data_IF_086787752972
#
_entry.id   IF_086787752972
#
_cell.length_a   1.000
_cell.length_b   1.000
_cell.length_c   1.000
_cell.angle_alpha   90.00
_cell.angle_beta   90.00
_cell.angle_gamma   90.00
#
_symmetry.space_group_name_H-M   'P 1'
#
loop_
_entity.id
_entity.type
_entity.pdbx_description
1 polymer ?
#
# COMPACT_ATOMS: atom_id res chain seq x y z
N UNK A 1 -18.64 1.73 -30.82
CA UNK A 1 -18.26 1.68 -29.35
C UNK A 1 -17.95 2.46 -28.62
N UNK A 2 -18.71 2.05 -27.55
CA UNK A 2 -18.32 3.92 -26.69
C UNK A 2 -16.67 3.12 -25.70
N UNK A 3 -16.44 3.91 -25.38
CA UNK A 3 -14.79 4.03 -24.60
C UNK A 3 -15.12 4.68 -23.15
N UNK A 4 -14.32 4.19 -22.34
CA UNK A 4 -14.13 4.83 -21.10
C UNK A 4 -12.97 5.75 -20.94
N UNK A 5 -13.29 6.53 -20.50
CA UNK A 5 -12.00 7.03 -20.65
C UNK A 5 -11.96 8.02 -18.89
N UNK A 6 -11.12 7.31 -18.29
CA UNK A 6 -10.85 7.02 -16.63
C UNK A 6 -9.36 6.86 -15.84
N UNK A 7 -9.18 8.00 -15.61
CA UNK A 7 -7.87 7.91 -14.41
C UNK A 7 -8.12 8.53 -13.08
N UNK A 8 -8.23 7.43 -12.35
CA UNK A 8 -8.47 7.58 -10.94
C UNK A 8 -7.31 7.03 -9.99
N UNK A 9 -6.12 7.95 -9.55
CA UNK A 9 -5.02 7.72 -9.20
C UNK A 9 -5.00 7.77 -7.30
N UNK A 10 -4.54 6.35 -6.92
CA UNK A 10 -4.70 6.75 -5.46
C UNK A 10 -3.69 6.23 -4.82
N UNK A 11 -3.08 6.71 -3.42
CA UNK A 11 -2.20 6.11 -2.36
C UNK A 11 -2.83 5.51 -1.33
N UNK A 12 -2.77 4.12 -1.71
CA UNK A 12 -2.62 2.97 -0.94
C UNK A 12 -1.99 2.61 0.22
N UNK A 13 -2.13 2.65 1.73
CA UNK A 13 -1.29 2.61 2.55
C UNK A 13 -2.35 1.27 3.26
N UNK A 14 -1.15 0.31 3.96
CA UNK A 14 -1.23 -0.89 4.75
C UNK A 14 0.03 -1.15 5.40
N UNK A 15 -0.14 -1.92 6.44
CA UNK A 15 0.88 -2.46 7.56
C UNK A 15 1.32 -4.03 7.68
N UNK A 16 2.04 -4.57 8.10
CA UNK A 16 2.07 -5.95 8.56
C UNK A 16 1.20 -6.00 9.78
N UNK A 17 -0.04 -7.09 9.84
CA UNK A 17 -0.03 -7.56 11.44
C UNK A 17 0.47 -7.37 12.38
N UNK A 18 -0.07 -6.67 13.27
CA UNK A 18 0.70 -6.43 14.24
C UNK A 18 0.78 -7.32 15.31
N UNK A 19 2.50 -7.21 16.18
CA UNK A 19 3.27 -8.56 16.38
C UNK A 19 3.06 -9.77 15.54
N UNK A 20 3.04 -9.13 14.45
CA UNK A 20 3.59 -10.62 12.87
C UNK A 20 4.85 -10.26 12.69
N UNK A 21 4.86 -10.94 11.57
CA UNK A 21 6.44 -10.90 10.78
C UNK A 21 6.39 -10.00 10.26
N UNK A 22 7.45 -9.27 10.17
CA UNK A 22 7.91 -8.32 9.47
C UNK A 22 8.60 -8.41 8.44
N UNK A 23 8.82 -7.83 7.25
CA UNK A 23 9.43 -7.78 6.19
C UNK A 23 10.85 -7.66 6.47
N UNK A 24 12.02 -8.50 5.71
CA UNK A 24 13.09 -8.35 5.98
C UNK A 24 13.53 -6.81 4.87
N UNK A 25 14.18 -6.39 5.44
CA UNK A 25 15.17 -5.37 4.26
C UNK A 25 15.97 -5.72 3.37
N UNK A 26 16.34 -6.73 3.09
CA UNK A 26 17.13 -7.41 1.67
C UNK A 26 15.95 -7.86 0.54
N UNK A 27 14.75 -8.28 1.30
CA UNK A 27 13.75 -8.49 0.42
C UNK A 27 12.78 -7.50 -0.10
N UNK A 28 12.66 -6.52 0.75
CA UNK A 28 11.76 -5.23 0.08
C UNK A 28 11.51 -4.48 -1.16
N UNK A 29 12.77 -4.66 -1.76
CA UNK A 29 12.88 -4.64 -2.95
C UNK A 29 12.40 -5.14 -4.04
N UNK A 30 12.22 -6.59 -3.85
CA UNK A 30 11.25 -7.59 -4.66
C UNK A 30 10.38 -7.78 -4.36
N UNK A 31 9.97 -7.56 -2.85
CA UNK A 31 8.18 -7.09 -2.35
C UNK A 31 7.74 -6.58 -3.28
N UNK A 32 8.57 -5.30 -3.07
CA UNK A 32 7.63 -4.17 -3.13
C UNK A 32 7.31 -4.24 -5.42
N UNK A 33 8.42 -4.36 -5.68
CA UNK A 33 8.21 -4.87 -7.40
C UNK A 33 7.75 -5.80 -7.85
N UNK A 34 7.08 -7.52 -6.73
CA UNK A 34 5.86 -7.97 -6.96
C UNK A 34 4.51 -7.69 -7.07
N UNK A 35 4.40 -6.57 -5.93
CA UNK A 35 3.26 -5.55 -5.78
C UNK A 35 2.63 -4.49 -6.93
N UNK A 36 4.16 -4.03 -7.36
CA UNK A 36 3.71 -3.54 -8.54
C UNK A 36 3.36 -4.44 -9.79
N UNK A 37 3.66 -5.37 -9.43
CA UNK A 37 3.32 -6.64 -10.87
C UNK A 37 2.23 -7.08 -11.02
N UNK A 38 1.43 -7.39 -9.85
CA UNK A 38 0.37 -7.60 -9.42
C UNK A 38 -0.58 -6.58 -9.75
N UNK A 39 -0.27 -5.54 -9.50
CA UNK A 39 -1.68 -4.05 -9.94
C UNK A 39 -1.46 -4.29 -11.35
N UNK A 40 -0.13 -4.51 -12.01
CA UNK A 40 -0.16 -4.36 -13.69
C UNK A 40 -1.19 -5.77 -14.47
N UNK A 41 -0.91 -6.35 -13.69
CA UNK A 41 -1.72 -7.76 -14.38
C UNK A 41 -3.30 -7.30 -14.24
N UNK A 42 -3.46 -6.92 -13.29
CA UNK A 42 -4.95 -6.82 -12.75
C UNK A 42 -5.49 -5.38 -13.30
N UNK A 43 -4.62 -4.65 -14.49
CA UNK A 43 -5.29 -3.75 -14.96
C UNK A 43 -5.06 -2.37 -14.31
N UNK A 44 -4.78 -2.46 -13.09
CA UNK A 44 -4.20 -0.79 -12.82
C UNK A 44 -2.89 -0.42 -13.34
N UNK A 45 -2.04 0.31 -13.33
CA UNK A 45 -0.77 1.27 -13.29
C UNK A 45 -0.26 1.51 -12.16
N UNK A 46 0.74 1.14 -12.18
CA UNK A 46 1.99 0.93 -11.17
C UNK A 46 2.44 2.24 -11.37
N UNK A 47 2.58 3.44 -11.05
CA UNK A 47 3.23 4.52 -10.68
C UNK A 47 4.74 4.35 -9.55
N UNK A 48 4.26 3.96 -7.97
CA UNK A 48 5.56 3.45 -7.15
C UNK A 48 4.53 2.76 -6.05
N UNK A 49 5.64 1.86 -5.41
CA UNK A 49 5.71 1.08 -4.76
C UNK A 49 6.71 1.23 -3.65
N UNK A 50 6.57 1.47 -2.61
CA UNK A 50 7.43 1.72 -1.56
C UNK A 50 7.04 1.83 -0.04
N UNK A 51 8.08 1.67 0.89
CA UNK A 51 7.87 1.37 2.11
C UNK A 51 9.29 1.31 3.03
N UNK A 52 9.04 0.37 4.58
CA UNK A 52 10.19 -0.49 5.66
C UNK A 52 9.85 -1.31 5.73
N UNK A 53 9.80 -1.83 6.47
CA UNK A 53 10.02 -3.52 7.12
C UNK A 53 8.35 -3.83 7.72
N UNK A 54 7.75 -3.25 7.89
CA UNK A 54 6.64 -2.87 8.11
C UNK A 54 5.22 -2.30 7.78
N UNK A 55 5.31 -1.62 6.59
CA UNK A 55 4.38 -1.23 5.90
C UNK A 55 4.83 -0.95 4.40
N UNK A 56 3.83 -0.80 3.48
CA UNK A 56 4.09 -0.06 2.08
C UNK A 56 2.90 1.22 1.65
N UNK A 57 3.78 1.77 0.94
CA UNK A 57 2.74 2.69 0.46
C UNK A 57 3.03 2.02 -1.55
N UNK A 58 1.05 2.30 -1.88
CA UNK A 58 1.25 2.50 -2.62
C UNK A 58 0.53 3.45 -3.93
N UNK A 59 1.04 3.89 -5.18
CA UNK A 59 0.83 4.97 -5.94
C UNK A 59 0.55 4.72 -7.09
N UNK A 60 -1.24 4.46 -7.53
CA UNK A 60 -1.43 3.62 -8.47
C UNK A 60 -2.65 3.95 -9.33
N UNK A 61 -3.11 3.77 -10.72
CA UNK A 61 -4.46 4.01 -11.12
C UNK A 61 -5.11 3.11 -10.95
N UNK A 62 -6.11 3.31 -10.63
CA UNK A 62 -7.29 1.85 -10.01
C UNK A 62 -7.73 1.61 -11.51
N UNK A 63 -7.95 0.23 -11.69
CA UNK A 63 -8.74 -0.01 -13.30
C UNK A 63 -10.04 0.12 -13.00
N UNK A 64 -10.56 0.80 -14.06
CA UNK A 64 -11.97 0.51 -14.08
C UNK A 64 -12.72 -0.33 -14.10
N UNK A 65 -12.86 -1.43 -14.23
CA UNK A 65 -13.70 -2.55 -14.13
C UNK A 65 -13.28 -3.41 -12.46
N UNK A 66 -12.74 -2.53 -11.45
CA UNK A 66 -12.70 -3.04 -10.51
C UNK A 66 -12.76 -1.68 -9.55
N UNK A 67 -13.30 -2.33 -8.08
CA UNK A 67 -13.93 -1.61 -6.89
C UNK A 67 -12.12 -1.49 -6.18
N UNK A 68 -12.52 -0.57 -5.22
CA UNK A 68 -11.17 -0.38 -4.60
C UNK A 68 -10.72 -1.16 -4.13
N UNK A 69 -11.91 -1.81 -3.26
CA UNK A 69 -11.76 -2.85 -2.09
C UNK A 69 -11.99 -4.60 -2.71
N UNK A 70 -11.90 -4.72 -4.16
CA UNK A 70 -11.66 -5.55 -4.66
C UNK A 70 -9.86 -5.39 -5.42
N UNK A 71 -9.68 -4.49 -5.88
CA UNK A 71 -7.99 -4.09 -5.88
C UNK A 71 -7.26 -4.39 -4.81
N UNK A 72 -7.50 -3.85 -3.81
CA UNK A 72 -6.66 -4.29 -2.40
C UNK A 72 -6.62 -5.25 -2.16
N UNK A 73 -7.95 -6.00 -2.17
CA UNK A 73 -7.77 -7.38 -2.01
C UNK A 73 -7.43 -8.37 -2.69
N UNK A 74 -6.93 -8.23 -3.61
CA UNK A 74 -5.99 -9.23 -4.59
C UNK A 74 -4.94 -8.89 -4.70
N UNK A 75 -4.18 -7.20 -4.32
CA UNK A 75 -3.24 -7.02 -4.14
C UNK A 75 -2.53 -8.00 -2.53
N UNK A 76 -3.46 -7.61 -1.55
CA UNK A 76 -2.70 -8.27 -0.42
C UNK A 76 -2.48 -9.78 -0.74
N UNK A 77 -3.81 -10.50 -0.64
CA UNK A 77 -4.05 -11.93 -1.03
C UNK A 77 -2.51 -13.09 -1.96
N UNK A 78 -2.61 -12.01 -2.96
CA UNK A 78 -1.29 -12.28 -4.00
C UNK A 78 -0.15 -12.36 -3.45
N UNK A 79 -0.05 -11.30 -2.30
CA UNK A 79 1.72 -10.63 -2.31
C UNK A 79 1.67 -11.16 -0.74
N UNK A 80 0.99 -11.74 -0.30
CA UNK A 80 0.97 -12.57 1.32
C UNK A 80 1.60 -13.83 0.68
N UNK A 81 0.67 -14.58 -0.24
CA UNK A 81 0.91 -16.05 -1.09
C UNK A 81 2.53 -16.06 -0.95
N UNK A 82 2.83 -14.79 -1.92
CA UNK A 82 3.91 -15.27 -2.85
C UNK A 82 5.42 -14.60 -1.74
N UNK A 83 5.13 -13.64 -0.68
CA UNK A 83 5.56 -13.31 0.42
C UNK A 83 6.21 -15.27 1.14
N UNK A 84 5.08 -15.60 1.15
CA UNK A 84 5.16 -16.57 2.49
C UNK A 84 6.09 -17.78 1.20
N UNK A 85 6.02 -18.00 -0.12
CA UNK A 85 7.02 -18.85 -0.66
C UNK A 85 8.22 -18.33 -0.81
N UNK A 86 8.53 -17.11 -0.21
CA UNK A 86 9.88 -16.51 -0.10
C UNK A 86 11.03 -17.61 0.67
N UNK A 87 10.52 -17.55 1.68
CA UNK A 87 11.29 -18.20 2.63
C UNK A 87 10.73 -18.63 3.85
N UNK A 88 10.68 -19.93 5.38
CA UNK A 88 9.89 -20.34 6.20
C UNK A 88 10.22 -19.13 7.17
N UNK A 89 10.79 -18.35 7.01
CA UNK A 89 10.70 -17.18 8.00
C UNK A 89 9.06 -16.19 7.83
N UNK A 90 8.65 -16.82 6.93
CA UNK A 90 7.42 -15.70 6.18
C UNK A 90 6.28 -16.64 6.49
N UNK A 91 6.43 -18.18 6.78
CA UNK A 91 5.24 -18.85 7.33
C UNK A 91 3.99 -18.38 8.03
N UNK A 92 4.21 -17.39 8.51
CA UNK A 92 3.11 -17.09 9.34
C UNK A 92 2.63 -15.46 9.35
N UNK A 93 3.21 -14.84 7.79
CA UNK A 93 3.25 -13.51 7.29
C UNK A 93 1.59 -13.29 7.19
N UNK A 94 1.27 -12.45 7.63
CA UNK A 94 -0.25 -11.12 7.09
C UNK A 94 0.29 -10.38 7.26
N UNK A 95 -1.08 -9.24 6.16
CA UNK A 95 -1.27 -7.81 6.38
C UNK A 95 -1.78 -7.69 7.73
N UNK A 96 -2.38 -6.53 7.92
CA UNK A 96 -3.68 -6.03 8.59
C UNK A 96 -4.82 -6.45 7.88
N UNK A 97 -5.75 -6.81 8.45
CA UNK A 97 -7.08 -6.66 7.80
C UNK A 97 -7.52 -5.32 7.24
N UNK A 98 -7.20 -4.33 7.09
CA UNK A 98 -7.78 -3.29 6.85
C UNK A 98 -7.02 -2.67 5.81
N UNK A 99 -7.02 -1.06 5.37
CA UNK A 99 -5.95 -0.07 4.84
C UNK A 99 -6.55 0.99 4.12
N UNK A 100 -6.28 1.98 4.46
CA UNK A 100 -6.10 3.42 4.08
C UNK A 100 -5.79 3.81 2.73
N UNK A 101 -6.67 4.16 2.15
CA UNK A 101 -6.59 4.63 0.87
C UNK A 101 -7.13 6.21 0.30
N UNK A 102 -6.36 7.25 -0.42
CA UNK A 102 -6.50 8.25 -0.48
C UNK A 102 -6.51 8.70 -1.95
N UNK A 103 -7.50 9.55 -2.53
CA UNK A 103 -7.07 9.69 -3.78
C UNK A 103 -6.09 10.99 -3.91
N UNK A 104 -5.10 10.81 -5.25
CA UNK A 104 -4.03 11.61 -5.54
C UNK A 104 -4.67 12.27 -6.77
N UNK A 105 -4.76 13.72 -6.97
CA UNK A 105 -4.52 14.84 -7.90
C UNK A 105 -3.37 14.47 -8.69
N UNK A 106 -4.21 14.80 -10.27
CA UNK A 106 -2.76 14.74 -10.94
C UNK A 106 -1.69 15.64 -10.54
N UNK A 107 -2.25 16.79 -10.37
CA UNK A 107 -1.30 17.99 -9.93
C UNK A 107 0.28 17.84 -8.78
N UNK A 108 -0.59 16.51 -7.95
CA UNK A 108 0.08 16.45 -6.67
C UNK A 108 1.10 15.06 -7.22
N UNK A 109 0.21 14.19 -7.66
CA UNK A 109 1.20 13.20 -8.64
C UNK A 109 2.82 13.04 -8.40
N UNK A 110 3.39 13.74 -8.79
CA UNK A 110 5.03 13.46 -8.69
C UNK A 110 5.27 13.47 -6.93
N UNK A 111 4.55 14.54 -6.58
CA UNK A 111 5.08 14.55 -5.22
C UNK A 111 4.44 13.82 -4.28
N UNK A 112 3.14 13.16 -4.61
CA UNK A 112 2.95 11.84 -3.92
C UNK A 112 4.02 10.75 -4.42
N UNK A 113 4.64 10.46 -5.34
CA UNK A 113 5.25 8.93 -5.92
C UNK A 113 6.89 9.63 -4.99
N UNK A 114 7.34 11.29 -4.76
CA UNK A 114 8.58 10.92 -4.14
C UNK A 114 8.11 10.92 -3.06
N UNK A 115 7.02 11.17 -2.13
CA UNK A 115 7.13 10.84 -1.19
C UNK A 115 7.24 9.46 -0.61
N UNK A 116 6.91 8.79 -1.03
CA UNK A 116 6.73 6.83 -1.28
C UNK A 116 8.35 6.79 -1.61
N UNK A 117 9.03 7.41 -2.20
CA UNK A 117 10.57 7.40 -2.55
C UNK A 117 11.16 7.32 -1.15
N UNK A 118 10.60 7.95 -0.51
CA UNK A 118 11.53 8.43 0.49
C UNK A 118 11.06 7.88 1.83
N UNK A 119 10.44 7.14 1.65
CA UNK A 119 9.91 6.30 3.36
C UNK A 119 10.94 5.91 4.08
N UNK A 120 11.84 5.12 3.70
CA UNK A 120 13.25 4.97 4.39
C UNK A 120 13.92 6.19 5.11
N UNK A 121 13.88 7.29 4.59
CA UNK A 121 14.35 8.55 4.98
C UNK A 121 13.53 8.65 6.55
N UNK A 122 12.09 8.89 5.69
CA UNK A 122 10.85 9.62 6.59
C UNK A 122 10.69 8.93 7.78
N UNK A 123 11.00 7.99 7.83
CA UNK A 123 10.51 7.06 9.24
C UNK A 123 12.06 6.69 9.96
N UNK A 124 13.11 7.48 9.65
CA UNK A 124 14.01 8.09 10.45
C UNK A 124 13.33 9.03 11.71
N UNK A 125 12.01 9.67 11.41
CA UNK A 125 12.18 10.80 12.10
C UNK A 125 10.45 10.29 12.59
N UNK A 126 10.16 9.82 11.46
CA UNK A 126 8.42 9.42 12.18
C UNK A 126 7.79 8.39 11.93
N UNK A 127 6.86 8.26 13.63
CA UNK A 127 6.36 6.63 13.33
C UNK A 127 5.50 6.19 12.04
N UNK A 128 5.21 5.24 11.56
CA UNK A 128 4.05 4.90 11.19
C UNK A 128 2.88 5.61 11.29
N UNK A 129 2.69 5.49 13.01
CA UNK A 129 1.25 5.72 13.85
C UNK A 129 1.07 7.11 13.13
N UNK A 130 1.65 8.27 13.66
CA UNK A 130 1.77 9.43 13.92
C UNK A 130 1.47 9.43 11.97
N UNK A 131 2.04 8.97 10.83
CA UNK A 131 1.84 9.30 9.88
C UNK A 131 0.77 9.18 8.97
N UNK A 132 0.11 7.27 9.41
CA UNK A 132 -0.98 7.28 9.42
C UNK A 132 -2.39 8.27 9.73
N UNK A 133 -2.00 8.28 10.68
CA UNK A 133 -2.67 9.50 12.02
C UNK A 133 -3.20 10.70 11.03
N UNK A 134 -2.24 11.57 9.97
CA UNK A 134 -1.88 12.40 9.85
C UNK A 134 -2.78 12.75 8.42
N UNK A 135 -2.89 11.52 7.66
CA UNK A 135 -2.84 11.37 6.69
C UNK A 135 -5.00 11.40 6.61
N UNK A 136 -5.19 10.82 7.68
CA UNK A 136 -6.77 10.33 8.53
C UNK A 136 -6.96 11.96 8.68
N UNK A 137 -5.91 12.67 9.37
CA UNK A 137 -6.70 14.06 9.88
C UNK A 137 -6.68 15.11 8.20
N UNK A 138 -5.88 15.05 7.91
CA UNK A 138 -5.96 16.02 6.27
C UNK A 138 -7.07 15.02 5.47
N UNK A 139 -7.41 14.30 4.98
CA UNK A 139 -8.77 13.97 4.24
C UNK A 139 -9.58 14.03 4.97
N UNK A 140 -9.93 14.56 6.47
CA UNK A 140 -11.21 14.42 7.32
C UNK A 140 -11.92 13.54 7.46
N UNK A 141 -10.67 12.10 7.83
CA UNK A 141 -11.14 10.76 7.64
C UNK A 141 -11.76 10.48 9.16
N UNK A 142 -12.87 10.09 10.08
CA UNK A 142 -13.01 9.81 11.22
C UNK A 142 -12.93 8.53 11.62
N UNK A 143 -11.94 8.24 12.47
CA UNK A 143 -11.54 6.85 12.74
C UNK A 143 -11.43 6.59 14.74
N UNK A 144 -12.04 5.48 14.99
CA UNK A 144 -11.45 4.96 16.22
C UNK A 144 -10.21 4.61 16.45
N UNK A 145 -9.49 5.22 17.36
CA UNK A 145 -7.76 4.78 17.26
C UNK A 145 -8.16 3.18 18.07
N UNK A 146 -8.94 2.45 19.01
CA UNK A 146 -8.76 1.31 18.83
C UNK A 146 -8.81 0.51 17.66
N UNK A 147 -9.39 0.59 16.31
CA UNK A 147 -9.61 -0.24 15.64
C UNK A 147 -8.46 0.37 14.13
N UNK A 148 -8.55 1.90 14.48
CA UNK A 148 -7.66 2.25 13.29
C UNK A 148 -6.21 1.57 12.50
N UNK A 149 -5.69 1.16 13.58
CA UNK A 149 -4.15 0.38 13.81
C UNK A 149 -4.38 -1.47 14.06
N UNK A 150 -5.54 -1.95 13.76
CA UNK A 150 -5.57 -2.90 14.35
C UNK A 150 -5.45 -3.79 12.92
N UNK A 151 -5.50 -5.44 13.18
CA UNK A 151 -5.07 -6.38 12.24
C UNK A 151 -6.54 -7.29 11.53
#
# INVERSE_FOLDING_TARGET
MASALVKINVHIIFHVKSNGIRMRENDLKRIFSYIGGIINRIGGVTMDVGGVVDHVHIVASLPKTKSLSDFVKIIKSDSSRWIKSIDSYYDKFAWQEGYGAFSVSSTLLDKTINYVKNQPQHHKTMSFRKEYESFLKAYGIQYDERYAFDD
#
